data_IF_485718025773
#
_entry.id   IF_485718025773
#
_cell.length_a   1.000
_cell.length_b   1.000
_cell.length_c   1.000
_cell.angle_alpha   90.00
_cell.angle_beta   90.00
_cell.angle_gamma   90.00
#
_symmetry.space_group_name_H-M   'P 1'
#
loop_
_entity.id
_entity.type
_entity.pdbx_description
1 polymer ?
#
# COMPACT_ATOMS: atom_id res chain seq x y z
N UNK A 1 -5.25 -2.99 -24.88
CA UNK A 1 -6.57 -3.19 -23.58
C UNK A 1 -7.30 -2.17 -23.39
N UNK A 2 -8.82 -1.74 -23.54
CA UNK A 2 -9.58 -1.33 -23.38
C UNK A 2 -9.01 -0.75 -21.62
N UNK A 3 -9.21 0.38 -21.57
CA UNK A 3 -9.30 1.30 -20.12
C UNK A 3 -10.53 1.13 -19.45
N UNK A 4 -10.27 0.26 -19.02
CA UNK A 4 -11.61 0.15 -18.07
C UNK A 4 -12.05 1.52 -17.43
N UNK A 5 -13.19 1.45 -16.57
CA UNK A 5 -13.58 2.78 -15.77
C UNK A 5 -13.20 3.01 -14.32
N UNK A 6 -12.76 3.82 -14.14
CA UNK A 6 -12.15 4.30 -12.88
C UNK A 6 -13.47 4.49 -12.22
N UNK A 7 -13.44 4.25 -10.80
CA UNK A 7 -14.26 3.82 -10.00
C UNK A 7 -14.09 4.22 -8.86
N UNK A 8 -12.68 4.44 -8.60
CA UNK A 8 -11.73 4.94 -7.29
C UNK A 8 -10.79 5.38 -7.48
N UNK A 9 -9.92 6.62 -6.71
CA UNK A 9 -8.92 6.77 -6.66
C UNK A 9 -8.39 7.55 -5.46
N UNK A 10 -7.49 7.03 -4.71
CA UNK A 10 -6.84 7.80 -3.39
C UNK A 10 -6.21 9.05 -3.55
N UNK A 11 -6.60 9.54 -2.86
CA UNK A 11 -5.25 11.49 -2.93
C UNK A 11 -4.23 11.23 -2.67
N UNK A 12 -4.07 10.27 -1.17
CA UNK A 12 -2.95 9.99 -0.38
C UNK A 12 -1.67 9.30 -1.39
N UNK A 13 -2.01 8.69 -2.21
CA UNK A 13 -0.93 7.69 -3.03
C UNK A 13 0.22 8.49 -3.36
N UNK A 14 0.20 10.14 -3.99
CA UNK A 14 1.36 11.01 -4.05
C UNK A 14 1.89 11.15 -2.81
N UNK A 15 1.57 11.19 -1.65
CA UNK A 15 2.57 10.98 -0.29
C UNK A 15 3.04 10.20 0.12
N UNK A 16 2.02 9.06 -0.33
CA UNK A 16 2.86 7.83 0.24
C UNK A 16 3.81 7.05 -0.75
N UNK A 17 3.77 7.88 -1.53
CA UNK A 17 5.03 7.61 -2.70
C UNK A 17 6.04 8.70 -2.39
N UNK A 18 5.77 9.42 -2.13
CA UNK A 18 6.94 10.69 -1.62
C UNK A 18 7.55 9.98 -0.20
N UNK A 19 6.72 9.66 0.63
CA UNK A 19 7.18 8.76 2.23
C UNK A 19 8.16 7.53 1.47
N UNK A 20 7.40 6.75 0.33
CA UNK A 20 8.41 5.64 0.17
C UNK A 20 9.85 5.95 -0.39
N UNK A 21 9.84 6.86 -1.15
CA UNK A 21 11.13 7.47 -1.63
C UNK A 21 11.81 8.46 -0.27
N UNK A 22 11.41 9.10 0.30
CA UNK A 22 12.07 9.32 1.63
C UNK A 22 12.47 8.12 1.94
N UNK A 23 11.67 7.13 2.62
CA UNK A 23 12.03 5.72 3.06
C UNK A 23 14.03 5.16 2.34
N UNK A 24 13.56 5.05 1.26
CA UNK A 24 14.63 4.46 0.43
C UNK A 24 16.08 5.47 0.47
N UNK A 25 15.62 6.66 0.35
CA UNK A 25 16.86 7.90 0.75
C UNK A 25 17.16 7.76 1.45
N UNK A 26 16.50 7.77 2.76
CA UNK A 26 17.03 6.95 4.58
C UNK A 26 18.13 6.33 4.60
N UNK A 27 17.36 4.98 3.76
CA UNK A 27 18.51 3.50 3.69
C UNK A 27 19.73 3.70 3.06
N UNK A 28 19.68 4.65 1.88
CA UNK A 28 20.41 4.74 1.27
C UNK A 28 21.42 5.31 2.02
N UNK A 29 21.08 6.44 2.28
CA UNK A 29 22.13 7.16 3.74
C UNK A 29 22.39 5.99 4.79
N UNK A 30 22.06 5.47 4.92
CA UNK A 30 22.51 4.67 5.91
C UNK A 30 23.72 3.81 5.92
N UNK A 31 23.32 3.59 4.61
CA UNK A 31 24.41 2.41 3.49
C UNK A 31 25.82 3.42 3.75
N UNK A 32 25.19 4.45 3.04
CA UNK A 32 26.77 5.18 2.82
C UNK A 32 27.38 5.93 4.04
N UNK A 33 26.75 6.39 5.06
CA UNK A 33 27.61 6.18 6.45
C UNK A 33 28.15 4.73 6.84
N UNK A 34 27.56 4.15 6.46
CA UNK A 34 27.82 2.95 7.40
C UNK A 34 29.25 2.54 7.00
N UNK A 35 29.67 3.06 5.92
CA UNK A 35 31.23 2.79 5.64
C UNK A 35 32.27 3.50 6.77
N UNK A 36 32.54 4.61 6.74
CA UNK A 36 33.39 5.55 7.36
C UNK A 36 32.80 5.12 9.08
N UNK A 37 31.70 4.89 8.97
CA UNK A 37 30.70 4.50 11.32
C UNK A 37 31.72 3.16 11.34
N UNK A 38 31.51 2.06 10.30
CA UNK A 38 32.49 0.78 10.32
C UNK A 38 33.92 0.78 10.85
N UNK A 39 34.70 1.86 10.08
CA UNK A 39 36.14 2.13 9.97
C UNK A 39 36.50 2.36 11.55
N UNK A 40 35.46 3.75 11.83
CA UNK A 40 35.44 4.39 13.55
C UNK A 40 35.33 3.27 14.76
N UNK A 41 34.49 2.26 14.11
CA UNK A 41 33.98 1.26 15.53
C UNK A 41 35.00 0.67 14.76
N UNK A 42 36.03 0.16 14.20
CA UNK A 42 37.01 -0.77 14.62
C UNK A 42 37.80 0.14 14.95
N UNK A 43 38.61 1.42 15.08
CA UNK A 43 39.24 1.99 15.38
C UNK A 43 39.57 2.54 16.73
N UNK A 44 38.49 2.23 17.26
CA UNK A 44 37.59 2.05 19.04
C UNK A 44 37.71 3.65 19.02
N UNK A 45 37.23 4.76 18.32
CA UNK A 45 36.99 5.80 18.39
C UNK A 45 35.72 6.09 19.21
N UNK A 46 34.45 5.21 19.57
CA UNK A 46 33.58 5.02 19.84
C UNK A 46 33.46 5.28 21.49
N UNK A 47 32.78 5.51 22.03
CA UNK A 47 31.83 5.19 22.97
C UNK A 47 31.01 4.20 23.38
N UNK A 48 30.54 4.04 24.24
CA UNK A 48 29.34 2.75 24.70
C UNK A 48 27.84 3.75 24.42
N UNK A 49 27.83 4.81 24.60
CA UNK A 49 26.93 5.54 24.63
C UNK A 49 26.40 5.85 22.82
N UNK A 50 27.90 5.98 21.99
CA UNK A 50 27.65 6.01 20.51
C UNK A 50 27.47 4.87 19.86
N UNK A 51 27.59 3.27 20.48
CA UNK A 51 26.96 2.68 19.54
C UNK A 51 25.97 2.31 20.15
N UNK A 52 24.68 2.62 21.35
CA UNK A 52 23.49 2.45 21.58
C UNK A 52 22.40 2.93 20.97
N UNK A 53 23.60 4.43 20.37
CA UNK A 53 22.50 5.47 19.62
C UNK A 53 23.01 5.06 18.46
N UNK A 54 23.69 4.10 17.68
CA UNK A 54 23.63 3.62 16.46
C UNK A 54 22.89 2.52 16.16
N UNK A 55 22.86 1.89 17.44
CA UNK A 55 22.06 0.61 16.93
C UNK A 55 20.53 0.57 17.05
N UNK A 56 20.34 1.80 18.05
CA UNK A 56 19.22 1.59 18.16
C UNK A 56 18.39 2.37 17.08
N UNK A 57 18.84 3.69 16.41
CA UNK A 57 18.85 4.14 14.68
C UNK A 57 18.48 3.63 13.87
N UNK A 58 19.73 2.00 13.73
CA UNK A 58 19.52 1.10 12.15
C UNK A 58 18.22 0.29 13.20
N UNK A 59 18.42 -0.61 14.01
CA UNK A 59 17.14 -1.29 14.31
C UNK A 59 15.84 -0.19 14.28
N UNK A 60 15.43 0.64 14.79
CA UNK A 60 14.63 1.79 14.20
C UNK A 60 13.79 2.09 12.70
N UNK A 61 14.84 2.31 12.28
CA UNK A 61 15.04 2.42 10.65
C UNK A 61 14.60 0.99 10.08
N UNK A 62 14.99 -0.16 10.25
CA UNK A 62 14.24 -1.28 9.65
C UNK A 62 13.15 -1.53 9.97
N UNK A 63 13.11 -1.79 11.65
CA UNK A 63 10.87 -1.38 12.27
C UNK A 63 10.12 -1.11 11.16
N UNK A 64 10.54 0.62 11.11
CA UNK A 64 9.85 1.40 10.48
C UNK A 64 9.50 0.68 8.94
N UNK A 65 10.72 0.74 8.16
CA UNK A 65 11.02 0.25 7.01
C UNK A 65 10.02 -0.86 6.89
N UNK A 66 10.19 -2.21 7.34
CA UNK A 66 9.59 -3.50 7.38
C UNK A 66 8.14 -2.52 7.41
N UNK A 67 7.47 -2.30 8.23
CA UNK A 67 6.20 -1.29 8.78
C UNK A 67 5.56 -0.75 7.54
N UNK A 68 6.43 0.52 6.74
CA UNK A 68 5.93 1.05 6.09
C UNK A 68 5.95 0.27 4.41
N UNK A 69 6.86 -1.13 4.36
CA UNK A 69 6.72 -1.89 2.91
C UNK A 69 4.99 -2.90 3.34
N UNK A 70 5.41 -3.17 4.73
CA UNK A 70 4.04 -4.17 5.46
C UNK A 70 2.44 -3.37 4.12
N UNK A 71 2.69 -1.92 4.71
CA UNK A 71 1.16 -1.24 4.57
C UNK A 71 1.29 -0.48 3.09
N UNK A 72 2.28 0.13 2.34
CA UNK A 72 2.36 0.49 1.06
C UNK A 72 2.22 -0.89 0.01
N UNK A 73 2.18 -2.03 0.29
CA UNK A 73 1.40 -3.16 -0.69
C UNK A 73 -0.06 -3.45 -0.34
N UNK A 74 -0.23 -2.92 0.99
CA UNK A 74 -1.99 -3.08 0.94
C UNK A 74 -2.78 -1.80 0.75
N UNK A 75 -2.30 -0.60 0.60
CA UNK A 75 -2.79 0.33 -0.16
C UNK A 75 -3.11 0.68 -1.18
N UNK A 76 -4.40 0.56 -1.30
CA UNK A 76 -4.39 0.82 -2.78
C UNK A 76 -4.70 2.09 -3.15
N UNK A 77 -4.24 2.22 -4.56
CA UNK A 77 -4.68 3.41 -4.98
C UNK A 77 -5.57 3.99 -6.01
N UNK A 78 -5.65 3.34 -6.69
CA UNK A 78 -7.14 2.87 -7.71
C UNK A 78 -7.17 1.42 -7.91
N UNK A 79 -8.76 2.10 -7.86
CA UNK A 79 -9.33 0.84 -8.36
C UNK A 79 -10.39 1.06 -9.68
N UNK A 80 -10.25 0.08 -10.97
CA UNK A 80 -10.85 0.51 -12.26
C UNK A 80 -11.62 -1.02 -12.90
N UNK A 81 -12.73 -0.96 -12.78
CA UNK A 81 -13.60 -1.62 -13.65
C UNK A 81 -13.51 -1.98 -14.77
N UNK A 82 -13.32 -3.32 -14.94
CA UNK A 82 -13.84 -4.12 -16.41
C UNK A 82 -14.86 -4.55 -16.56
N UNK A 83 -15.90 -3.99 -17.18
CA UNK A 83 -17.61 -4.69 -16.62
C UNK A 83 -17.19 -5.58 -18.01
N UNK A 84 -16.96 -5.31 -19.17
CA UNK A 84 -16.83 -6.52 -20.60
C UNK A 84 -16.22 -7.77 -19.79
N UNK A 85 -15.11 -7.53 -19.17
CA UNK A 85 -14.21 -8.51 -18.80
C UNK A 85 -14.70 -9.41 -17.67
N UNK A 86 -15.26 -9.06 -17.05
CA UNK A 86 -15.64 -9.61 -15.79
C UNK A 86 -14.55 -9.40 -14.49
N UNK A 87 -13.27 -8.52 -14.60
CA UNK A 87 -12.61 -7.89 -13.95
C UNK A 87 -12.39 -6.83 -13.42
N UNK A 88 -11.93 -6.52 -12.14
CA UNK A 88 -11.42 -5.49 -11.16
C UNK A 88 -9.67 -5.03 -11.18
N UNK A 89 -9.39 -3.88 -11.34
CA UNK A 89 -7.98 -3.82 -11.52
C UNK A 89 -7.53 -2.88 -10.08
N UNK A 90 -6.65 -3.53 -9.67
CA UNK A 90 -6.53 -2.74 -8.16
C UNK A 90 -4.66 -2.56 -8.46
N UNK A 91 -4.74 -1.26 -7.94
CA UNK A 91 -3.35 -0.57 -8.16
C UNK A 91 -3.04 -0.40 -6.95
N UNK A 92 -1.99 -0.43 -6.08
CA UNK A 92 -0.74 -0.54 -4.91
C UNK A 92 0.20 0.03 -5.28
N UNK A 93 1.34 0.06 -4.08
CA UNK A 93 2.59 0.43 -4.24
C UNK A 93 3.26 -0.28 -3.98
N UNK A 94 4.45 -0.44 -4.49
CA UNK A 94 5.47 -1.55 -4.34
C UNK A 94 6.19 -0.57 -3.21
N UNK A 95 6.74 -1.32 -2.65
CA UNK A 95 8.29 -1.32 -1.43
C UNK A 95 8.95 -0.07 -2.03
N UNK A 96 9.59 0.44 -2.75
CA UNK A 96 9.79 1.55 -3.94
C UNK A 96 8.82 2.29 -4.37
N UNK A 97 7.35 2.60 -3.97
CA UNK A 97 6.92 3.67 -4.67
C UNK A 97 6.57 3.66 -6.28
N UNK A 98 7.18 2.08 -6.71
CA UNK A 98 6.14 2.09 -8.20
C UNK A 98 4.89 1.40 -8.02
N UNK A 99 4.11 1.99 -8.88
CA UNK A 99 3.12 1.52 -8.94
C UNK A 99 3.07 -0.04 -9.39
N UNK A 100 1.97 -0.78 -9.18
CA UNK A 100 1.83 -2.68 -8.86
C UNK A 100 0.16 -2.19 -9.69
N UNK A 101 -0.36 -2.81 -10.81
CA UNK A 101 -1.13 -3.27 -10.89
C UNK A 101 -1.50 -5.12 -10.87
N UNK A 102 -2.91 -5.13 -10.21
CA UNK A 102 -3.65 -6.44 -10.09
C UNK A 102 -4.75 -7.00 -10.73
N UNK A 103 -4.84 -7.31 -11.18
CA UNK A 103 -6.10 -7.68 -11.95
C UNK A 103 -6.92 -9.06 -11.38
N UNK A 104 -7.74 -9.09 -10.61
CA UNK A 104 -8.91 -10.35 -9.78
C UNK A 104 -10.12 -9.93 -10.62
N UNK A 105 -10.75 -11.27 -10.67
CA UNK A 105 -12.22 -11.77 -10.97
C UNK A 105 -13.06 -10.71 -10.27
N UNK A 106 -13.95 -9.43 -10.96
CA UNK A 106 -14.76 -9.30 -10.07
C UNK A 106 -15.59 -9.80 -8.81
N UNK A 107 -16.15 -11.48 -9.04
CA UNK A 107 -16.33 -12.74 -8.18
C UNK A 107 -15.27 -12.77 -6.99
N UNK A 108 -14.17 -12.94 -6.88
CA UNK A 108 -13.32 -12.68 -6.12
C UNK A 108 -13.14 -11.49 -4.84
N UNK A 109 -14.15 -10.16 -5.20
CA UNK A 109 -14.64 -8.98 -4.76
C UNK A 109 -14.98 -9.51 -3.00
N UNK A 110 -14.75 -9.80 -1.94
CA UNK A 110 -15.27 -9.78 -1.21
C UNK A 110 -14.85 -8.60 -0.33
N UNK A 111 -16.67 -8.09 0.43
CA UNK A 111 -16.67 -6.93 1.67
C UNK A 111 -16.00 -7.53 2.84
N UNK A 112 -15.47 -7.10 3.72
CA UNK A 112 -14.63 -7.36 4.87
C UNK A 112 -16.18 -7.54 6.18
N UNK A 113 -17.12 -6.47 5.70
CA UNK A 113 -18.30 -6.12 6.45
C UNK A 113 -19.38 -5.99 5.59
N UNK A 114 -20.21 -6.75 5.81
CA UNK A 114 -21.82 -6.68 5.05
C UNK A 114 -22.44 -5.29 6.20
N UNK A 115 -21.69 -3.71 6.16
CA UNK A 115 -22.46 -2.65 6.21
C UNK A 115 -22.66 -1.74 5.82
N UNK A 116 -23.31 -1.07 5.51
CA UNK A 116 -24.24 0.17 4.53
C UNK A 116 -22.83 0.68 4.58
N UNK A 117 -22.51 1.57 3.50
CA UNK A 117 -21.17 2.48 3.26
C UNK A 117 -21.28 3.76 3.59
N UNK A 118 -22.53 4.35 4.27
CA UNK A 118 -23.36 5.20 5.15
C UNK A 118 -22.40 5.37 6.73
N UNK A 119 -21.20 4.29 7.00
CA UNK A 119 -21.00 4.41 8.68
C UNK A 119 -19.41 4.36 8.42
N UNK A 120 -18.98 4.36 6.93
CA UNK A 120 -16.77 4.64 7.74
C UNK A 120 -16.19 5.42 6.65
N UNK A 121 -15.77 6.29 7.32
CA UNK A 121 -14.61 6.66 5.89
C UNK A 121 -13.11 5.52 5.90
N UNK A 122 -13.73 4.16 6.11
CA UNK A 122 -12.54 3.63 5.58
C UNK A 122 -13.36 1.73 5.76
N UNK A 123 -12.81 1.54 4.24
CA UNK A 123 -13.53 0.18 4.45
C UNK A 123 -12.70 -1.06 3.31
N UNK A 124 -11.64 -1.95 4.43
CA UNK A 124 -10.76 -2.56 4.21
C UNK A 124 -11.85 -3.76 3.46
N UNK A 125 -11.26 -4.34 1.89
CA UNK A 125 -11.96 -5.02 0.85
C UNK A 125 -10.84 -5.83 0.60
N UNK A 126 -11.55 -7.17 1.20
CA UNK A 126 -10.70 -8.47 1.14
C UNK A 126 -10.95 -8.72 -0.51
N UNK A 127 -9.75 -8.94 -1.39
CA UNK A 127 -9.78 -9.89 -2.44
C UNK A 127 -9.65 -11.15 -1.94
N UNK A 128 -10.01 -11.86 -2.13
CA UNK A 128 -10.29 -13.36 -2.46
C UNK A 128 -9.22 -13.83 -3.16
N UNK A 129 -7.82 -13.94 -3.01
CA UNK A 129 -6.66 -14.79 -3.29
C UNK A 129 -6.20 -13.89 -4.81
N UNK A 130 -4.91 -12.89 -4.20
CA UNK A 130 -3.66 -12.85 -4.87
C UNK A 130 -3.19 -14.17 -4.40
N UNK A 131 -2.61 -14.67 -5.86
CA UNK A 131 -1.84 -16.15 -5.53
C UNK A 131 -1.13 -16.07 -4.02
N UNK A 132 -0.46 -15.22 -3.15
CA UNK A 132 0.11 -14.83 -2.25
C UNK A 132 -0.95 -14.60 -0.88
N UNK A 133 -2.67 -15.03 -0.92
CA UNK A 133 -3.17 -14.76 0.00
C UNK A 133 -3.30 -13.46 0.96
N UNK A 134 -2.52 -12.27 -0.03
CA UNK A 134 -2.84 -10.65 0.70
C UNK A 134 -4.23 -10.10 0.64
N UNK A 135 -4.33 -9.70 1.82
CA UNK A 135 -5.64 -8.66 1.66
C UNK A 135 -5.40 -7.51 1.71
N UNK A 136 -6.14 -6.45 0.55
CA UNK A 136 -5.69 -5.38 0.53
C UNK A 136 -6.41 -4.18 1.56
N UNK A 137 -6.49 -3.16 2.16
CA UNK A 137 -7.41 -2.37 2.43
C UNK A 137 -7.41 -1.13 2.17
N UNK A 138 -8.57 -0.65 1.15
CA UNK A 138 -9.30 0.67 0.72
C UNK A 138 -9.57 1.19 2.15
N UNK A 139 -9.47 2.74 1.81
CA UNK A 139 -9.87 4.47 2.67
C UNK A 139 -10.95 4.29 1.85
N UNK A 140 -12.18 4.28 1.62
CA UNK A 140 -13.08 4.40 1.52
C UNK A 140 -13.72 5.73 2.12
N UNK A 141 -13.36 6.90 1.31
CA UNK A 141 -13.97 8.28 1.81
C UNK A 141 -14.42 8.68 0.83
N UNK A 142 -15.96 9.41 0.60
CA UNK A 142 -16.77 9.86 -0.18
C UNK A 142 -16.66 10.51 -0.91
N UNK A 143 -15.37 11.49 -1.11
CA UNK A 143 -15.06 12.64 -1.23
C UNK A 143 -13.95 12.00 -2.63
N UNK A 144 -14.02 10.51 -2.96
CA UNK A 144 -13.06 9.55 -3.72
C UNK A 144 -13.25 8.68 -4.57
N UNK A 145 -14.58 8.38 -4.79
CA UNK A 145 -15.32 7.76 -5.66
C UNK A 145 -15.91 7.79 -6.60
N UNK A 146 -15.28 8.11 -7.55
CA UNK A 146 -15.30 8.61 -9.02
C UNK A 146 -16.78 8.19 -9.77
N UNK A 147 -17.05 6.67 -9.36
CA UNK A 147 -18.40 6.12 -9.88
C UNK A 147 -18.77 5.82 -8.52
N UNK A 148 -19.31 6.24 -7.40
CA UNK A 148 -20.06 5.91 -6.65
C UNK A 148 -21.24 4.77 -6.79
N UNK A 149 -22.27 4.77 -7.90
CA UNK A 149 -23.10 3.32 -7.70
C UNK A 149 -22.59 2.44 -8.08
N UNK A 150 -20.95 2.36 -9.58
CA UNK A 150 -20.43 1.28 -9.68
C UNK A 150 -19.53 0.57 -8.20
N UNK A 151 -18.88 1.33 -7.52
CA UNK A 151 -17.99 1.19 -6.18
C UNK A 151 -19.06 0.84 -5.38
N UNK A 152 -20.05 0.97 -4.98
CA UNK A 152 -21.10 0.14 -4.03
C UNK A 152 -21.87 -1.03 -4.64
N UNK A 153 -21.83 -0.59 -5.63
CA UNK A 153 -22.75 -2.38 -6.49
C UNK A 153 -21.23 -3.30 -6.36
N UNK A 154 -19.92 -3.07 -6.42
CA UNK A 154 -18.70 -3.87 -5.99
C UNK A 154 -18.44 -4.17 -4.80
N UNK A 155 -19.05 -3.39 -3.79
CA UNK A 155 -18.69 -3.49 -2.72
C UNK A 155 -20.02 -4.25 -1.62
N UNK A 156 -20.93 -4.29 -2.08
CA UNK A 156 -22.35 -5.05 -1.97
C UNK A 156 -22.42 -6.34 -2.45
N UNK A 157 -21.41 -6.36 -3.58
CA UNK A 157 -21.64 -8.13 -4.37
C UNK A 157 -22.58 -8.19 -5.40
N UNK A 158 -23.52 -6.98 -5.50
CA UNK A 158 -24.80 -6.64 -6.65
C UNK A 158 -24.66 -6.77 -7.76
N UNK A 159 -23.59 -6.39 -8.25
CA UNK A 159 -23.86 -5.98 -9.58
C UNK A 159 -22.74 -7.30 -10.53
N UNK A 160 -22.34 -8.36 -10.18
CA UNK A 160 -21.42 -9.50 -10.96
C UNK A 160 -22.38 -10.31 -12.34
N UNK A 161 -23.91 -10.00 -11.93
CA UNK A 161 -24.44 -10.67 -12.90
C UNK A 161 -25.65 -10.25 -13.17
N UNK A 162 -25.43 -9.32 -14.08
CA UNK A 162 -26.24 -8.66 -15.40
C UNK A 162 -25.16 -8.39 -17.05
#
# INVERSE_FOLDING_TARGET
MAAGALIYRSPWVLGARLLLRAKVLQVGTMVGVGAPLAIAMRAGELGLGEYAVLGSTFAGSVVVGASLAFISERFVGEIRLHKEAGSVVVSTLSVWGQRLDHVYPVAAVVPLAPRTVQQRRAVPLVFHTDAKGRQHVVILRDDHAVDRPALEQLLTGKAVMR
#
